data_IF_906589311182
#
_entry.id   IF_906589311182
#
_cell.length_a   1.000
_cell.length_b   1.000
_cell.length_c   1.000
_cell.angle_alpha   90.00
_cell.angle_beta   90.00
_cell.angle_gamma   90.00
#
_symmetry.space_group_name_H-M   'P 1'
#
loop_
_entity.id
_entity.type
_entity.pdbx_description
1 polymer ?
#
# COMPACT_ATOMS: atom_id res chain seq x y z
N UNK A 1 -23.02 8.62 -2.48
CA UNK A 1 -21.20 8.69 -2.71
C UNK A 1 -21.42 9.22 -3.93
N UNK A 2 -20.42 10.18 -3.49
CA UNK A 2 -19.73 11.02 -5.14
C UNK A 2 -18.73 10.13 -5.88
N UNK A 3 -18.76 11.25 -6.78
CA UNK A 3 -17.22 10.35 -7.33
C UNK A 3 -16.00 10.80 -6.81
N UNK A 4 -16.06 11.71 -6.17
CA UNK A 4 -15.15 12.08 -5.69
C UNK A 4 -14.52 10.87 -4.31
N UNK A 5 -15.29 10.36 -3.58
CA UNK A 5 -15.30 9.65 -2.77
C UNK A 5 -15.07 8.01 -3.57
N UNK A 6 -15.40 7.95 -4.66
CA UNK A 6 -15.35 6.71 -5.23
C UNK A 6 -13.99 6.46 -5.90
N UNK A 7 -13.24 7.52 -6.51
CA UNK A 7 -11.87 7.68 -7.01
C UNK A 7 -10.87 7.79 -5.08
N UNK A 8 -11.03 7.85 -4.32
CA UNK A 8 -10.18 7.70 -3.11
C UNK A 8 -10.21 6.32 -3.07
N UNK A 9 -11.78 5.75 -3.13
CA UNK A 9 -11.69 4.06 -2.68
C UNK A 9 -10.84 3.18 -3.54
N UNK A 10 -10.97 3.52 -5.08
CA UNK A 10 -10.17 3.12 -5.93
C UNK A 10 -8.80 3.48 -5.56
N UNK A 11 -8.07 4.77 -5.15
CA UNK A 11 -6.62 4.71 -5.07
C UNK A 11 -6.71 3.68 -3.81
N UNK A 12 -7.34 3.61 -2.65
CA UNK A 12 -6.95 3.18 -1.53
C UNK A 12 -6.76 1.41 -1.99
N UNK A 13 -7.77 0.89 -3.33
CA UNK A 13 -7.30 -0.32 -3.55
C UNK A 13 -6.34 -0.64 -4.49
N UNK A 14 -5.93 0.32 -4.69
CA UNK A 14 -4.23 0.26 -6.03
C UNK A 14 -3.24 0.16 -4.77
N UNK A 15 -3.27 0.69 -3.61
CA UNK A 15 -2.33 0.48 -2.32
C UNK A 15 -2.90 -0.46 -1.87
N UNK A 16 -3.05 -1.50 -1.77
CA UNK A 16 -3.84 -2.52 -0.97
C UNK A 16 -3.17 -3.86 -2.08
N UNK A 17 -3.28 -3.46 -3.37
CA UNK A 17 -2.78 -4.05 -4.69
C UNK A 17 -0.99 -3.84 -4.07
N UNK A 18 -0.71 -2.86 -3.99
CA UNK A 18 0.59 -2.74 -4.00
C UNK A 18 1.23 -3.19 -2.84
N UNK A 19 0.14 -3.09 -1.74
CA UNK A 19 1.31 -3.94 -0.64
C UNK A 19 1.67 -5.49 -0.34
N UNK A 20 0.28 -5.92 -1.00
CA UNK A 20 0.41 -7.38 -1.06
C UNK A 20 1.27 -7.69 -2.52
N UNK A 21 1.38 -7.14 -3.45
CA UNK A 21 3.42 -7.52 -4.42
C UNK A 21 4.34 -7.34 -3.50
N UNK A 22 4.56 -6.23 -2.42
CA UNK A 22 5.46 -6.02 -1.39
C UNK A 22 5.87 -6.86 -0.76
N UNK A 23 4.58 -7.38 0.00
CA UNK A 23 4.63 -8.72 1.05
C UNK A 23 5.21 -9.80 -0.01
N UNK A 24 4.74 -9.87 -1.03
CA UNK A 24 4.28 -11.62 -1.69
C UNK A 24 6.34 -11.57 -2.22
N UNK A 25 6.50 -9.77 -2.94
CA UNK A 25 8.34 -9.86 -3.27
C UNK A 25 9.57 -10.27 -2.25
N UNK A 26 8.95 -9.84 -0.77
CA UNK A 26 9.82 -10.29 0.29
C UNK A 26 9.76 -11.61 0.01
N UNK A 27 8.77 -12.34 0.38
CA UNK A 27 8.34 -13.48 0.83
C UNK A 27 9.38 -14.80 -0.11
N UNK A 28 8.70 -13.86 -1.53
CA UNK A 28 10.14 -14.85 -3.06
C UNK A 28 11.34 -14.90 -2.60
N UNK A 29 12.06 -13.23 -2.00
CA UNK A 29 13.17 -13.60 -1.78
C UNK A 29 13.65 -14.20 -0.41
N UNK A 30 13.13 -13.98 0.16
CA UNK A 30 13.52 -14.54 1.84
C UNK A 30 13.73 -16.47 1.48
N UNK A 31 12.41 -16.80 0.72
CA UNK A 31 12.36 -18.11 0.12
C UNK A 31 13.87 -18.55 -0.86
N UNK A 32 14.28 -18.01 -1.63
CA UNK A 32 15.73 -17.42 -2.76
C UNK A 32 16.75 -18.04 -1.48
N UNK A 33 16.49 -17.01 -0.23
CA UNK A 33 17.70 -16.95 0.62
C UNK A 33 18.59 -15.73 0.33
N UNK A 34 17.81 -14.79 -0.73
CA UNK A 34 17.87 -13.14 -0.56
C UNK A 34 17.61 -12.20 0.56
N UNK A 35 18.39 -11.15 0.35
CA UNK A 35 17.23 -10.18 1.43
C UNK A 35 16.21 -9.26 0.44
N UNK A 36 15.25 -8.95 1.82
CA UNK A 36 14.17 -8.32 1.29
C UNK A 36 14.33 -7.01 0.85
N UNK A 37 13.39 -7.02 -0.41
CA UNK A 37 13.31 -5.90 -1.38
C UNK A 37 12.58 -4.75 -0.39
N UNK A 38 11.58 -5.00 0.71
CA UNK A 38 10.96 -4.11 1.24
C UNK A 38 10.99 -3.86 2.39
N UNK A 39 11.62 -3.26 2.94
CA UNK A 39 11.91 -2.56 4.65
C UNK A 39 10.56 -2.02 5.54
N UNK A 40 10.75 -1.82 7.14
CA UNK A 40 9.96 -1.40 7.37
C UNK A 40 9.59 -0.12 6.98
N UNK A 41 10.77 0.79 6.47
CA UNK A 41 10.68 2.18 5.84
C UNK A 41 9.93 2.34 4.56
N UNK A 42 10.14 1.16 3.99
CA UNK A 42 8.69 0.96 2.71
C UNK A 42 7.27 1.05 2.89
N UNK A 43 7.03 0.22 4.27
CA UNK A 43 5.60 -0.01 4.66
C UNK A 43 4.95 1.30 5.21
N UNK A 44 5.82 2.12 6.03
CA UNK A 44 5.22 3.33 6.63
C UNK A 44 5.32 4.12 5.80
N UNK A 45 6.09 4.25 4.64
CA UNK A 45 5.70 5.52 3.58
C UNK A 45 4.05 5.01 2.60
N UNK A 46 4.08 3.40 2.81
CA UNK A 46 2.52 3.41 2.72
C UNK A 46 1.34 3.54 3.27
N UNK A 47 1.51 3.24 4.41
CA UNK A 47 0.95 3.53 5.71
C UNK A 47 0.20 5.11 5.56
N UNK A 48 1.40 6.38 5.40
CA UNK A 48 1.10 7.27 5.29
C UNK A 48 0.32 8.08 4.00
N UNK A 49 0.66 6.87 2.97
CA UNK A 49 -0.56 6.92 1.94
C UNK A 49 -1.81 6.66 2.17
N UNK A 50 -2.08 5.74 2.70
CA UNK A 50 -3.58 5.37 3.12
C UNK A 50 -3.91 6.58 4.56
N UNK A 51 -3.01 6.90 4.98
CA UNK A 51 -4.13 8.30 5.93
C UNK A 51 -4.34 9.35 5.65
N UNK A 52 -3.42 10.03 4.52
CA UNK A 52 -4.01 10.94 3.84
C UNK A 52 -4.87 10.22 2.72
N UNK A 53 -5.14 9.48 2.07
CA UNK A 53 -6.26 9.25 1.85
C UNK A 53 -7.84 9.33 2.42
N UNK A 54 -7.29 8.64 3.50
CA UNK A 54 -8.65 8.39 4.40
C UNK A 54 -8.90 9.73 4.99
N UNK A 55 -7.91 11.00 4.91
CA UNK A 55 -8.34 12.30 5.41
C UNK A 55 -8.95 13.24 4.43
N UNK A 56 -8.57 12.56 3.16
CA UNK A 56 -9.54 13.41 2.17
C UNK A 56 -10.99 12.89 2.25
N UNK A 57 -10.86 11.56 2.52
CA UNK A 57 -12.31 10.84 2.67
C UNK A 57 -13.59 11.47 3.59
N UNK A 58 -12.37 12.20 4.56
CA UNK A 58 -13.41 13.10 5.57
C UNK A 58 -14.18 14.32 5.14
N UNK A 59 -13.35 15.05 4.87
CA UNK A 59 -13.64 16.00 3.86
C UNK A 59 -15.27 15.55 3.32
#
# INVERSE_FOLDING_TARGET
MDFKQIDILLQMEELICEREGMIAENKFREHCGNSIAYGEDNFQILAQKFESLRAELRK
#
